data_IF_637193940848
#
_entry.id   IF_637193940848
#
_cell.length_a   1.000
_cell.length_b   1.000
_cell.length_c   1.000
_cell.angle_alpha   90.00
_cell.angle_beta   90.00
_cell.angle_gamma   90.00
#
_symmetry.space_group_name_H-M   'P 1'
#
loop_
_entity.id
_entity.type
_entity.pdbx_description
1 polymer ?
#
# COMPACT_ATOMS: atom_id res chain seq x y z
N UNK A 1 40.32 24.67 -2.32
CA UNK A 1 39.02 25.03 -1.94
C UNK A 1 37.66 23.80 -3.11
N UNK A 2 37.57 23.38 -4.25
CA UNK A 2 36.92 22.63 -4.93
C UNK A 2 36.80 21.55 -4.13
N UNK A 3 37.18 20.50 -3.95
CA UNK A 3 37.21 19.11 -3.39
C UNK A 3 36.55 19.05 -2.18
N UNK A 4 36.61 19.98 -1.23
CA UNK A 4 35.14 20.08 0.06
C UNK A 4 33.98 20.38 -0.24
N UNK A 5 33.62 20.69 -1.71
CA UNK A 5 32.08 21.10 -2.62
C UNK A 5 31.72 19.43 -3.06
N UNK A 6 32.77 19.08 -3.44
CA UNK A 6 32.30 17.87 -4.24
C UNK A 6 31.95 16.85 -3.49
N UNK A 7 32.63 16.34 -2.10
CA UNK A 7 32.92 15.77 -1.33
C UNK A 7 31.33 15.76 -0.76
N UNK A 8 30.82 17.25 0.01
CA UNK A 8 29.62 17.31 0.38
C UNK A 8 28.10 17.13 -0.54
N UNK A 9 28.61 17.49 -1.62
CA UNK A 9 27.07 17.33 -2.53
C UNK A 9 27.53 14.97 -2.85
N UNK A 10 28.54 14.93 -2.77
CA UNK A 10 28.42 13.24 -3.03
C UNK A 10 28.22 12.30 -1.56
N UNK A 11 28.02 13.29 -0.52
CA UNK A 11 27.04 12.73 0.78
C UNK A 11 25.54 13.05 0.60
N UNK A 12 25.36 14.13 -0.19
CA UNK A 12 24.07 14.39 -0.17
C UNK A 12 23.46 13.17 -1.01
N UNK A 13 23.86 12.98 -1.85
CA UNK A 13 23.65 11.80 -3.10
C UNK A 13 23.30 10.54 -1.84
N UNK A 14 24.40 10.06 -1.06
CA UNK A 14 24.34 8.90 -0.41
C UNK A 14 23.32 8.99 0.79
N UNK A 15 23.06 9.99 1.24
CA UNK A 15 22.03 9.98 2.11
C UNK A 15 20.66 9.99 1.87
N UNK A 16 20.13 9.97 0.69
CA UNK A 16 19.03 10.31 -0.15
C UNK A 16 18.42 8.13 0.19
N UNK A 17 18.93 7.67 0.74
CA UNK A 17 19.21 6.04 0.68
C UNK A 17 17.95 5.73 1.62
N UNK A 18 17.25 6.77 2.36
CA UNK A 18 16.37 6.19 3.33
C UNK A 18 14.79 5.87 2.55
N UNK A 19 14.25 4.27 2.64
CA UNK A 19 13.15 4.22 2.37
C UNK A 19 12.66 4.73 1.12
N UNK A 20 13.16 4.41 -0.04
CA UNK A 20 13.27 4.21 -1.45
C UNK A 20 12.63 2.71 -1.92
N UNK A 21 11.39 3.06 -1.41
CA UNK A 21 10.59 1.38 -2.12
C UNK A 21 10.46 2.24 -2.87
N UNK A 22 10.79 1.35 -4.14
CA UNK A 22 11.18 2.05 -5.88
C UNK A 22 9.40 1.82 -5.96
N UNK A 23 9.38 3.47 -6.73
CA UNK A 23 8.03 3.91 -7.24
C UNK A 23 7.43 2.28 -7.93
N UNK A 24 8.30 1.77 -9.05
CA UNK A 24 7.53 0.26 -9.73
C UNK A 24 7.12 -0.75 -8.39
N UNK A 25 7.86 -0.81 -7.45
CA UNK A 25 7.65 -2.07 -6.42
C UNK A 25 5.91 -1.69 -5.35
N UNK A 26 5.70 -0.23 -5.00
CA UNK A 26 4.68 -0.05 -4.70
C UNK A 26 3.19 -0.19 -5.92
N UNK A 27 3.82 0.63 -7.03
CA UNK A 27 2.72 0.28 -7.93
C UNK A 27 2.31 -0.89 -8.36
N UNK A 28 3.18 -2.24 -8.52
CA UNK A 28 3.11 -3.62 -8.88
C UNK A 28 2.88 -4.15 -7.42
N UNK A 29 2.73 -3.83 -6.53
CA UNK A 29 2.17 -4.17 -5.16
C UNK A 29 0.59 -3.80 -5.41
N UNK A 30 -0.12 -2.72 -5.67
CA UNK A 30 -1.41 -2.45 -6.04
C UNK A 30 -1.71 -3.08 -6.53
N UNK A 31 -1.17 -3.16 -7.89
CA UNK A 31 -1.82 -3.57 -9.38
C UNK A 31 -2.17 -5.03 -8.83
N UNK A 32 -0.89 -6.12 -8.52
CA UNK A 32 -1.16 -7.22 -8.01
C UNK A 32 -2.72 -7.52 -7.26
N UNK A 33 -2.62 -6.73 -6.42
CA UNK A 33 -3.46 -6.97 -5.04
C UNK A 33 -5.03 -6.39 -5.71
N UNK A 34 -5.36 -5.81 -6.71
CA UNK A 34 -6.17 -5.15 -7.71
C UNK A 34 -6.68 -6.59 -8.22
N UNK A 35 -5.66 -7.16 -9.05
CA UNK A 35 -5.86 -8.09 -9.68
C UNK A 35 -6.42 -9.55 -9.32
N UNK A 36 -6.04 -9.64 -8.01
CA UNK A 36 -6.30 -10.75 -6.85
C UNK A 36 -7.45 -10.47 -6.41
N UNK A 37 -7.86 -8.96 -6.02
CA UNK A 37 -9.25 -9.22 -6.04
C UNK A 37 -10.02 -9.28 -7.08
N UNK A 38 -10.10 -8.97 -8.35
CA UNK A 38 -10.70 -9.17 -9.26
C UNK A 38 -10.87 -10.84 -9.83
N UNK A 39 -9.69 -11.86 -9.21
CA UNK A 39 -9.79 -12.69 -9.26
C UNK A 39 -11.05 -13.45 -8.34
N UNK A 40 -11.02 -13.07 -7.19
CA UNK A 40 -11.64 -13.35 -6.15
C UNK A 40 -13.22 -12.81 -5.82
N UNK A 41 -13.23 -11.93 -6.33
CA UNK A 41 -14.61 -11.25 -6.78
C UNK A 41 -15.12 -10.60 -8.10
N UNK A 42 -14.50 -10.54 -8.89
CA UNK A 42 -14.95 -10.56 -10.28
C UNK A 42 -14.13 -8.99 -10.45
N UNK A 43 -14.59 -8.97 -12.11
CA UNK A 43 -13.67 -7.61 -11.82
C UNK A 43 -15.00 -6.15 -11.52
N UNK A 44 -14.22 -5.19 -10.52
CA UNK A 44 -15.18 -4.41 -10.28
C UNK A 44 -15.09 -3.09 -11.16
N UNK A 45 -16.84 -2.68 -10.99
CA UNK A 45 -15.99 -1.15 -11.52
C UNK A 45 -15.36 -0.51 -10.66
N UNK A 46 -14.25 0.94 -11.16
CA UNK A 46 -13.40 1.34 -10.20
C UNK A 46 -14.76 2.53 -9.20
N UNK A 47 -15.61 2.82 -9.89
CA UNK A 47 -16.66 3.65 -9.32
C UNK A 47 -17.61 3.13 -8.17
N UNK A 48 -17.32 1.66 -7.86
CA UNK A 48 -17.99 0.96 -7.19
C UNK A 48 -17.12 0.61 -5.80
N UNK A 49 -15.93 0.63 -5.75
CA UNK A 49 -14.70 0.63 -5.02
C UNK A 49 -13.90 1.93 -4.38
N UNK A 50 -13.27 1.73 -3.45
CA UNK A 50 -12.44 2.41 -3.46
C UNK A 50 -11.12 1.78 -2.43
N UNK A 51 -9.96 2.35 -2.83
CA UNK A 51 -8.71 1.66 -2.09
C UNK A 51 -8.79 3.07 -0.62
N UNK A 52 -8.17 1.92 0.57
CA UNK A 52 -7.77 2.55 1.68
C UNK A 52 -6.01 2.06 1.67
N UNK A 53 -5.49 2.55 1.58
CA UNK A 53 -4.03 2.64 1.86
C UNK A 53 -3.41 3.06 2.83
N UNK A 54 -2.70 2.26 3.83
CA UNK A 54 -1.75 2.39 4.57
C UNK A 54 -0.34 1.94 4.47
N UNK A 55 0.41 2.49 5.07
CA UNK A 55 1.64 2.23 5.85
C UNK A 55 2.45 2.93 7.01
N UNK A 56 2.89 1.99 7.34
CA UNK A 56 3.77 2.14 8.96
C UNK A 56 5.30 1.91 8.31
N UNK A 57 6.03 2.58 9.25
CA UNK A 57 7.21 2.01 10.36
C UNK A 57 7.15 1.19 10.80
N UNK A 58 7.39 -0.20 11.29
CA UNK A 58 7.44 -0.83 12.18
C UNK A 58 9.23 -1.44 12.94
N UNK A 59 8.74 -0.40 13.98
CA UNK A 59 9.83 -1.16 15.11
C UNK A 59 10.26 -2.57 15.15
N UNK A 60 11.57 -2.61 15.08
CA UNK A 60 11.72 -4.21 14.98
C UNK A 60 11.36 -4.79 17.06
N UNK A 61 10.44 -6.14 16.58
CA UNK A 61 9.90 -6.55 17.33
C UNK A 61 10.08 -8.30 17.30
N UNK A 62 9.86 -8.70 18.77
CA UNK A 62 10.07 -10.66 18.81
C UNK A 62 9.11 -10.89 17.86
N UNK A 63 7.62 -9.90 17.54
CA UNK A 63 7.14 -10.74 16.32
C UNK A 63 7.03 -10.61 14.91
N UNK A 64 7.98 -9.60 14.89
CA UNK A 64 8.38 -8.89 13.75
C UNK A 64 9.32 -8.49 13.44
N UNK A 65 10.49 -9.39 13.70
CA UNK A 65 11.75 -9.35 13.68
C UNK A 65 12.44 -9.23 12.37
N UNK A 66 13.52 -8.40 12.20
CA UNK A 66 13.79 -7.69 10.93
C UNK A 66 12.77 -6.78 10.27
N UNK A 67 11.95 -6.90 10.47
CA UNK A 67 10.70 -5.60 9.77
C UNK A 67 10.64 -4.80 10.01
N UNK A 68 10.92 -3.61 8.97
CA UNK A 68 10.90 -1.93 9.44
C UNK A 68 9.80 -1.40 8.40
N UNK A 69 9.25 -1.73 7.96
CA UNK A 69 7.76 -1.12 7.62
C UNK A 69 6.71 -2.04 7.01
N UNK A 70 5.63 -2.13 7.03
CA UNK A 70 4.17 -2.42 6.42
C UNK A 70 3.57 -1.79 5.51
N UNK A 71 3.13 -2.44 4.40
CA UNK A 71 2.10 -1.76 3.41
C UNK A 71 0.83 -2.28 3.41
N UNK A 72 -0.15 -2.07 3.53
CA UNK A 72 -1.52 -2.01 3.37
C UNK A 72 -2.24 -1.93 2.70
N UNK A 73 -3.08 -2.82 1.46
CA UNK A 73 -3.75 -2.21 0.75
C UNK A 73 -5.18 -2.78 1.28
N UNK A 74 -5.95 -2.08 1.67
CA UNK A 74 -7.61 -2.73 1.77
C UNK A 74 -8.19 -2.18 0.55
N UNK A 75 -9.53 -3.32 -0.44
CA UNK A 75 -10.03 -2.42 -1.46
C UNK A 75 -11.99 -2.87 -0.83
N UNK A 76 -12.24 -1.70 -0.57
CA UNK A 76 -13.64 -1.30 -0.48
C UNK A 76 -14.58 -1.15 -0.82
N UNK A 77 -16.04 -1.72 -0.79
CA UNK A 77 -16.71 -1.54 -1.62
C UNK A 77 -17.44 -0.12 -1.00
N UNK A 78 -17.83 0.97 -1.68
CA UNK A 78 -18.25 2.06 -1.58
C UNK A 78 -19.43 2.02 -0.61
N UNK A 79 -19.85 1.83 -0.91
CA UNK A 79 -21.54 1.30 -0.12
C UNK A 79 -21.28 1.04 1.58
N UNK A 80 -19.92 -0.21 1.68
CA UNK A 80 -19.75 -0.58 2.64
C UNK A 80 -18.55 0.56 3.65
N UNK A 81 -18.33 1.69 2.82
CA UNK A 81 -17.89 3.10 3.65
C UNK A 81 -18.70 3.33 4.73
N UNK A 82 -18.35 3.00 6.18
CA UNK A 82 -18.98 3.60 6.61
C UNK A 82 -18.01 4.09 8.47
N UNK A 83 -18.06 5.32 8.71
CA UNK A 83 -16.99 5.99 9.79
C UNK A 83 -15.60 5.58 9.16
N UNK A 84 -15.40 5.74 7.84
CA UNK A 84 -13.89 6.14 7.36
C UNK A 84 -13.93 7.55 8.08
N UNK A 85 -13.31 8.24 8.23
CA UNK A 85 -12.92 9.98 8.18
C UNK A 85 -11.34 9.66 7.48
N UNK A 86 -11.65 10.92 6.51
CA UNK A 86 -10.85 11.19 5.74
C UNK A 86 -10.48 12.70 4.78
N UNK A 87 -9.56 14.06 5.80
CA UNK A 87 -9.59 14.90 4.30
C UNK A 87 -9.20 14.97 3.15
N UNK A 88 -8.67 14.19 2.74
CA UNK A 88 -8.21 14.15 0.78
C UNK A 88 -8.40 12.66 0.43
N UNK A 89 -8.84 13.02 -1.06
CA UNK A 89 -9.49 12.07 -2.09
C UNK A 89 -8.03 11.79 -2.79
N UNK A 90 -7.66 10.69 -3.31
CA UNK A 90 -6.97 10.66 -4.44
C UNK A 90 -7.72 9.89 -5.32
N UNK A 91 -6.77 9.51 -6.33
CA UNK A 91 -6.71 8.81 -7.53
C UNK A 91 -5.88 7.71 -7.23
N UNK A 92 -6.06 6.65 -7.58
CA UNK A 92 -4.79 5.17 -8.14
C UNK A 92 -5.45 5.24 -9.64
N UNK A 93 -4.75 5.45 -11.07
CA UNK A 93 -5.67 5.05 -12.35
C UNK A 93 -7.25 5.53 -12.06
N UNK A 94 -7.89 5.13 -12.14
CA UNK A 94 -9.27 5.31 -12.17
C UNK A 94 -10.21 4.75 -10.94
N UNK A 95 -9.30 4.61 -9.72
CA UNK A 95 -9.86 3.91 -8.41
C UNK A 95 -9.61 5.14 -7.42
N UNK A 96 -10.76 5.01 -6.51
CA UNK A 96 -10.55 6.20 -5.85
C UNK A 96 -9.83 5.22 -4.60
N UNK A 97 -8.90 6.36 -4.45
CA UNK A 97 -7.99 6.48 -2.92
C UNK A 97 -8.32 6.96 -2.09
N UNK A 98 -8.34 6.39 -0.85
CA UNK A 98 -8.21 7.25 0.90
C UNK A 98 -6.20 6.61 1.12
N UNK A 99 -5.87 7.78 1.63
CA UNK A 99 -4.84 7.21 2.15
C UNK A 99 -4.27 7.66 3.38
N UNK A 100 -4.27 6.92 4.55
CA UNK A 100 -3.85 7.09 5.96
C UNK A 100 -2.47 7.59 6.24
N UNK A 101 -1.90 7.56 5.18
CA UNK A 101 -0.59 7.28 5.19
C UNK A 101 0.14 8.65 5.62
N UNK A 102 0.62 8.50 6.49
CA UNK A 102 1.83 9.90 6.79
C UNK A 102 2.96 9.75 5.91
N UNK A 103 2.98 8.76 5.46
CA UNK A 103 4.64 8.48 4.54
C UNK A 103 4.14 8.25 3.16
N UNK A 104 5.38 9.06 2.43
CA UNK A 104 5.52 9.49 0.97
C UNK A 104 5.18 7.90 -0.03
N UNK A 105 4.85 6.81 0.59
CA UNK A 105 4.99 5.50 -0.65
C UNK A 105 4.17 5.49 -1.60
N UNK A 106 3.14 5.60 -1.31
CA UNK A 106 2.24 6.49 -2.31
C UNK A 106 2.25 7.18 -3.03
N UNK A 107 2.43 8.28 -2.31
CA UNK A 107 2.66 9.74 -3.14
C UNK A 107 2.74 9.87 -4.30
N UNK A 108 3.90 9.24 -5.69
CA UNK A 108 4.78 8.39 -6.67
C UNK A 108 3.33 8.24 -7.43
N UNK A 109 2.66 7.74 -6.64
CA UNK A 109 1.20 6.52 -7.82
C UNK A 109 0.20 7.68 -7.68
N UNK A 110 -0.21 8.27 -6.61
CA UNK A 110 -1.80 8.58 -6.31
C UNK A 110 -1.35 9.97 -6.75
N UNK A 111 -3.02 10.36 -7.55
CA UNK A 111 -2.58 11.83 -7.40
C UNK A 111 -4.07 12.17 -6.81
N UNK A 112 -4.48 13.94 -5.94
CA UNK A 112 -4.87 14.50 -5.15
C UNK A 112 -6.16 14.73 -6.14
N UNK A 113 -7.20 14.58 -5.86
CA UNK A 113 -8.78 14.77 -6.34
C UNK A 113 -8.89 15.65 -5.62
N UNK A 114 -10.31 16.33 -6.10
CA UNK A 114 -11.37 17.10 -5.50
C UNK A 114 -11.94 16.28 -4.39
N UNK A 115 -12.38 16.69 -3.32
CA UNK A 115 -13.06 15.89 -2.53
C UNK A 115 -14.45 15.49 -2.58
N UNK A 116 -14.65 14.50 -2.65
CA UNK A 116 -15.87 13.98 -2.42
C UNK A 116 -16.37 13.12 -1.63
N UNK A 117 -17.36 13.03 -0.63
CA UNK A 117 -18.47 12.15 -0.07
C UNK A 117 -18.28 10.85 -0.33
N UNK A 118 -17.43 9.78 0.08
CA UNK A 118 -17.78 8.79 -0.34
C UNK A 118 -18.85 7.34 0.54
N UNK A 119 -18.70 8.45 2.06
CA UNK A 119 -19.86 7.71 3.41
C UNK A 119 -21.48 8.16 2.94
N UNK A 120 -21.77 8.15 1.62
CA UNK A 120 -23.24 8.89 1.33
C UNK A 120 -24.22 7.67 1.42
N UNK A 121 -23.43 6.58 1.88
CA UNK A 121 -24.68 5.40 1.79
C UNK A 121 -24.74 5.27 3.68
N UNK A 122 -26.66 5.07 3.82
CA UNK A 122 -26.49 4.98 5.45
C UNK A 122 -26.46 3.57 4.99
N UNK A 123 -26.10 2.35 5.81
CA UNK A 123 -26.72 0.45 5.77
C UNK A 123 -27.18 0.32 6.79
N UNK A 124 -28.20 -0.40 6.13
CA UNK A 124 -28.95 -1.26 7.59
C UNK A 124 -27.51 -1.60 8.75
N UNK A 125 -28.34 -1.57 10.62
CA UNK A 125 -27.77 -1.72 11.17
C UNK A 125 -27.27 -3.41 11.30
N UNK A 126 -26.23 -4.10 11.28
CA UNK A 126 -25.90 -5.46 11.92
C UNK A 126 -25.64 -6.01 10.47
N UNK A 127 -25.24 -5.08 9.46
CA UNK A 127 -24.09 -5.52 8.28
C UNK A 127 -22.58 -6.03 8.58
N UNK A 128 -22.41 -7.08 8.53
CA UNK A 128 -21.09 -7.95 8.86
C UNK A 128 -20.39 -7.66 7.26
N UNK A 129 -19.43 -6.76 7.17
CA UNK A 129 -18.93 -6.54 5.92
C UNK A 129 -17.31 -7.02 6.66
N UNK A 130 -16.07 -7.83 5.34
CA UNK A 130 -15.24 -8.24 5.28
C UNK A 130 -14.75 -7.85 4.00
N UNK A 131 -14.29 -6.70 4.19
CA UNK A 131 -13.16 -6.06 3.27
C UNK A 131 -12.14 -6.90 2.99
N UNK A 132 -11.64 -6.79 1.30
CA UNK A 132 -11.01 -7.34 0.60
C UNK A 132 -9.28 -6.64 1.34
N UNK A 133 -8.55 -7.19 1.93
CA UNK A 133 -6.93 -6.40 2.47
C UNK A 133 -5.90 -7.56 2.24
N UNK A 134 -4.43 -7.18 1.76
CA UNK A 134 -3.59 -7.35 1.78
C UNK A 134 -2.72 -6.60 2.66
N UNK A 135 -1.69 -7.37 3.07
CA UNK A 135 -0.71 -6.81 4.06
C UNK A 135 0.89 -6.77 3.82
N UNK A 136 1.60 -6.54 3.24
CA UNK A 136 3.02 -6.58 3.71
C UNK A 136 3.99 -6.21 4.44
N UNK A 137 5.02 -7.20 4.45
CA UNK A 137 6.13 -6.51 5.42
C UNK A 137 7.46 -6.75 4.98
N UNK A 138 8.09 -5.51 5.06
CA UNK A 138 9.26 -5.77 4.54
C UNK A 138 10.49 -5.12 5.32
N UNK A 139 11.77 -6.28 4.94
CA UNK A 139 12.55 -5.74 5.85
C UNK A 139 13.80 -4.66 4.83
N UNK A 140 14.58 -4.23 5.49
CA UNK A 140 15.65 -3.24 5.09
C UNK A 140 15.90 -3.21 4.23
N UNK A 141 16.14 -4.20 2.90
CA UNK A 141 16.40 -4.45 1.57
C UNK A 141 15.09 -4.47 1.11
N UNK A 142 14.19 -4.39 1.29
CA UNK A 142 12.77 -3.97 0.44
C UNK A 142 12.21 -5.24 0.00
N UNK A 143 12.45 -6.74 1.15
CA UNK A 143 12.29 -8.01 0.25
C UNK A 143 10.66 -8.34 1.18
N UNK A 144 10.05 -8.66 0.88
CA UNK A 144 8.61 -9.10 1.73
C UNK A 144 9.04 -9.87 2.51
N UNK A 145 9.15 -10.36 3.87
CA UNK A 145 9.27 -10.96 5.17
C UNK A 145 7.96 -11.87 5.74
N UNK A 146 6.58 -11.08 5.27
CA UNK A 146 5.16 -11.37 5.77
C UNK A 146 4.55 -10.67 4.70
N UNK A 147 3.72 -11.53 4.38
CA UNK A 147 2.83 -11.29 3.68
C UNK A 147 1.08 -11.91 4.27
N UNK A 148 -0.02 -10.85 4.83
CA UNK A 148 -1.09 -11.52 4.73
C UNK A 148 -2.17 -11.04 4.00
N UNK A 149 -3.40 -11.86 3.83
CA UNK A 149 -3.47 -13.21 4.30
C UNK A 149 -2.48 -14.20 3.54
N UNK A 150 -2.24 -15.43 4.59
CA UNK A 150 -1.62 -15.99 3.89
C UNK A 150 -1.60 -16.79 2.63
N UNK A 151 -2.71 -17.41 2.34
CA UNK A 151 -3.26 -18.05 1.23
C UNK A 151 -2.95 -17.25 0.25
N UNK A 152 -2.65 -15.67 -0.02
CA UNK A 152 -2.48 -15.35 -1.03
C UNK A 152 -1.20 -15.14 -1.19
N UNK A 153 -0.57 -15.83 -0.57
CA UNK A 153 1.10 -16.12 -1.25
C UNK A 153 1.81 -16.55 -2.07
N UNK A 154 0.77 -17.75 -2.95
CA UNK A 154 1.21 -18.77 -3.92
C UNK A 154 1.07 -17.43 -4.83
N UNK A 155 -0.01 -16.59 -5.11
CA UNK A 155 -0.27 -15.34 -6.43
C UNK A 155 0.43 -14.20 -6.40
N UNK A 156 1.10 -13.74 -5.18
CA UNK A 156 2.00 -13.13 -5.05
C UNK A 156 3.40 -13.14 -5.32
N UNK A 157 4.26 -14.76 -5.27
CA UNK A 157 5.29 -15.16 -5.73
C UNK A 157 5.41 -15.43 -6.89
N UNK A 158 4.13 -15.85 -7.40
CA UNK A 158 3.92 -16.42 -8.82
C UNK A 158 3.73 -15.04 -9.79
N UNK A 159 3.39 -13.54 -9.64
CA UNK A 159 3.02 -12.95 -9.78
C UNK A 159 4.15 -11.20 -10.00
N UNK A 160 4.68 -10.98 -8.30
CA UNK A 160 5.89 -9.86 -8.61
C UNK A 160 7.01 -10.53 -8.61
N UNK A 161 7.53 -9.60 -10.11
CA UNK A 161 8.25 -10.01 -10.29
C UNK A 161 9.50 -8.83 -9.97
N UNK A 162 9.55 -7.59 -9.14
CA UNK A 162 10.50 -7.03 -8.70
C UNK A 162 10.55 -7.15 -7.59
N UNK A 163 9.85 -7.80 -6.71
CA UNK A 163 10.03 -7.57 -5.34
C UNK A 163 10.36 -9.12 -4.71
N UNK A 164 11.04 -9.44 -3.89
CA UNK A 164 11.47 -10.71 -3.63
C UNK A 164 10.53 -11.25 -2.02
N UNK A 165 9.90 -12.22 -2.29
CA UNK A 165 8.87 -12.84 -1.12
C UNK A 165 9.99 -13.83 -0.21
N UNK A 166 10.62 -13.89 0.57
CA UNK A 166 11.60 -14.45 1.78
C UNK A 166 10.47 -15.50 2.67
N UNK A 167 10.04 -14.99 3.19
CA UNK A 167 9.30 -16.08 3.88
C UNK A 167 7.50 -16.01 4.14
N UNK A 168 7.04 -16.72 4.84
CA UNK A 168 5.76 -17.04 5.51
C UNK A 168 5.89 -18.10 5.36
N UNK A 169 6.81 -18.92 6.68
CA UNK A 169 6.02 -19.93 7.62
C UNK A 169 5.27 -20.09 8.86
#
# INVERSE_FOLDING_TARGET
MINKLLLILIAFFISCSAQNVKKNGVEELLDKSLDLYKLQKGTPNPKDICLVLSSKKIDDTINFKDVTYGIGITIVEKKFIKNIEYEKLYKYKNYPAISEDSLGVFKPIIKEVSYENLNNQKLPDGIIYDPFNVSFMFNKKSDIIYLYPVNSLKFFKENLKNTQIIENE
#
